data_IF_314333475061
#
_entry.id   IF_314333475061
#
_cell.length_a   1.000
_cell.length_b   1.000
_cell.length_c   1.000
_cell.angle_alpha   90.00
_cell.angle_beta   90.00
_cell.angle_gamma   90.00
#
_symmetry.space_group_name_H-M   'P 1'
#
loop_
_entity.id
_entity.type
_entity.pdbx_description
1 polymer ?
#
# COMPACT_ATOMS: atom_id res chain seq x y z
N UNK A 1 12.10 12.83 -1.56
CA UNK A 1 13.15 11.43 -1.36
C UNK A 1 12.12 10.50 -0.57
N UNK A 2 11.44 9.79 -1.15
CA UNK A 2 10.02 8.93 -0.87
C UNK A 2 10.38 7.87 -0.15
N UNK A 3 10.46 7.94 1.15
CA UNK A 3 10.66 6.86 1.98
C UNK A 3 9.27 5.73 1.63
N UNK A 4 10.29 4.41 1.03
CA UNK A 4 9.46 3.31 0.82
C UNK A 4 8.91 2.77 2.24
N UNK A 5 7.48 2.50 2.23
CA UNK A 5 7.01 1.88 2.88
C UNK A 5 7.62 0.25 3.38
N UNK A 6 7.97 -0.84 4.62
CA UNK A 6 7.79 -1.63 4.70
C UNK A 6 6.99 -2.52 4.60
N UNK A 7 7.11 -3.88 4.61
CA UNK A 7 6.00 -4.80 4.32
C UNK A 7 5.10 -4.85 5.39
N UNK A 8 6.37 -4.77 6.56
CA UNK A 8 5.09 -4.68 7.95
C UNK A 8 4.15 -3.72 8.58
N UNK A 9 5.03 -2.08 7.68
CA UNK A 9 4.37 -0.75 8.04
C UNK A 9 3.14 -0.97 7.41
N UNK A 10 3.21 -1.45 5.81
CA UNK A 10 1.48 -2.18 4.86
C UNK A 10 0.77 -2.15 5.63
N UNK A 11 1.08 -3.93 6.05
CA UNK A 11 0.28 -4.58 6.98
C UNK A 11 -0.17 -3.79 8.34
N UNK A 12 0.42 -3.15 8.99
CA UNK A 12 -0.20 -2.53 9.95
C UNK A 12 -1.05 -1.34 9.59
N UNK A 13 -1.00 -0.70 8.98
CA UNK A 13 -1.45 0.48 7.90
C UNK A 13 -3.04 -0.31 7.71
N UNK A 14 -2.76 -1.56 6.62
CA UNK A 14 -4.33 -1.78 6.50
C UNK A 14 -5.32 -2.49 7.66
N UNK A 15 -4.55 -3.03 8.72
CA UNK A 15 -5.30 -3.77 9.75
C UNK A 15 -5.79 -2.09 10.73
N UNK A 16 -4.86 -1.13 10.71
CA UNK A 16 -5.39 -0.29 11.72
C UNK A 16 -6.82 0.36 10.37
N UNK A 17 -6.59 0.44 8.73
CA UNK A 17 -7.47 1.16 8.24
C UNK A 17 -9.01 0.60 8.56
N UNK A 18 -9.18 -1.39 8.39
CA UNK A 18 -10.07 -2.42 9.00
C UNK A 18 -10.85 -2.19 10.08
N UNK A 19 -9.50 -1.77 11.30
CA UNK A 19 -10.42 -1.59 12.50
C UNK A 19 -10.95 -0.39 12.68
N UNK A 20 -10.04 0.53 12.10
CA UNK A 20 -11.08 1.94 12.10
C UNK A 20 -12.57 2.11 11.68
N UNK A 21 -12.48 1.25 10.41
CA UNK A 21 -13.83 0.91 9.77
C UNK A 21 -14.63 0.30 10.45
N UNK A 22 -14.43 -0.60 10.99
CA UNK A 22 -15.23 -2.05 12.06
C UNK A 22 -15.85 -0.59 13.22
N UNK A 23 -15.09 -0.11 13.50
CA UNK A 23 -15.58 0.87 14.37
C UNK A 23 -16.05 2.13 14.39
N UNK A 24 -16.65 2.40 12.99
CA UNK A 24 -17.39 3.23 12.98
C UNK A 24 -16.76 4.95 12.95
N UNK A 25 -15.30 4.91 12.97
CA UNK A 25 -14.67 6.05 12.92
C UNK A 25 -14.23 6.38 11.97
N UNK A 26 -14.99 7.64 10.95
CA UNK A 26 -15.57 7.33 9.98
C UNK A 26 -13.45 8.66 9.99
N UNK A 27 -13.35 9.65 10.66
CA UNK A 27 -12.64 10.40 10.33
C UNK A 27 -11.50 10.12 10.31
N UNK A 28 -11.19 8.89 11.01
CA UNK A 28 -9.84 8.14 10.99
C UNK A 28 -9.51 7.05 10.08
N UNK A 29 -11.16 6.70 10.24
CA UNK A 29 -10.88 5.43 8.46
C UNK A 29 -10.54 6.26 7.16
N UNK A 30 -11.09 7.66 7.02
CA UNK A 30 -10.98 8.39 5.68
C UNK A 30 -9.07 8.78 6.27
N UNK A 31 -8.23 9.11 6.80
CA UNK A 31 -7.06 9.56 7.08
C UNK A 31 -6.18 8.28 6.69
N UNK A 32 -6.60 7.28 7.09
CA UNK A 32 -6.04 5.88 7.02
C UNK A 32 -5.93 5.46 5.53
N UNK A 33 -7.45 5.47 4.95
CA UNK A 33 -8.09 5.22 2.93
C UNK A 33 -6.66 6.14 2.80
N UNK A 34 -6.70 7.34 2.93
CA UNK A 34 -5.73 8.37 2.13
C UNK A 34 -4.38 8.29 2.04
N UNK A 35 -3.65 7.58 3.36
CA UNK A 35 -2.47 7.36 3.34
C UNK A 35 -2.07 6.00 3.04
N UNK A 36 -2.91 4.76 2.79
CA UNK A 36 -3.39 3.70 1.78
C UNK A 36 -2.80 4.28 0.54
N UNK A 37 -3.69 5.14 -0.12
CA UNK A 37 -4.25 5.95 -1.71
C UNK A 37 -2.71 6.25 -1.61
N UNK A 38 -1.92 6.90 -1.32
CA UNK A 38 -0.65 7.47 -1.36
C UNK A 38 0.34 6.66 -1.47
N UNK A 39 0.42 5.17 -1.03
CA UNK A 39 1.30 4.30 -0.96
C UNK A 39 0.98 2.95 -1.94
N UNK A 40 -0.11 3.10 -2.37
CA UNK A 40 -0.18 1.53 -3.09
C UNK A 40 0.24 2.37 -4.76
N UNK A 41 0.40 3.42 -5.32
CA UNK A 41 0.89 3.41 -6.63
C UNK A 41 2.24 3.46 -6.83
N UNK A 42 3.03 3.39 -5.17
CA UNK A 42 4.68 2.86 -5.55
C UNK A 42 4.83 1.45 -5.40
N UNK A 43 3.46 0.63 -4.70
CA UNK A 43 3.99 -0.58 -4.65
C UNK A 43 3.60 -1.18 -6.07
N UNK A 44 2.75 -0.40 -6.87
CA UNK A 44 1.97 -1.10 -8.15
C UNK A 44 3.34 -0.86 -9.12
N UNK A 45 4.11 0.13 -8.96
CA UNK A 45 5.31 0.39 -9.65
C UNK A 45 6.38 -0.78 -9.77
N UNK A 46 6.89 -0.72 -8.55
CA UNK A 46 7.39 -2.04 -8.06
C UNK A 46 7.28 -3.69 -8.51
N UNK A 47 5.37 -4.06 -8.45
CA UNK A 47 5.09 -4.88 -9.13
C UNK A 47 5.24 -5.00 -10.72
N UNK A 48 4.70 -4.09 -10.75
CA UNK A 48 5.05 -3.46 -12.90
C UNK A 48 6.64 -3.91 -13.11
N UNK A 49 7.44 -3.17 -12.37
CA UNK A 49 8.98 -3.62 -12.88
C UNK A 49 9.28 -4.89 -12.50
N UNK A 50 8.97 -5.91 -11.44
CA UNK A 50 9.06 -7.57 -11.62
C UNK A 50 8.46 -8.10 -12.52
N UNK A 51 7.60 -7.74 -12.70
CA UNK A 51 6.76 -8.30 -14.18
C UNK A 51 7.35 -8.25 -15.44
N UNK A 52 8.14 -6.81 -16.07
CA UNK A 52 8.86 -6.65 -17.12
C UNK A 52 10.24 -7.31 -16.55
N UNK A 53 10.90 -7.38 -15.64
CA UNK A 53 12.08 -8.20 -15.62
C UNK A 53 11.68 -9.49 -15.86
N UNK A 54 11.02 -10.12 -15.65
CA UNK A 54 10.43 -11.84 -15.45
C UNK A 54 10.06 -12.00 -17.22
N UNK A 55 9.59 -10.60 -17.91
CA UNK A 55 9.52 -11.09 -19.35
C UNK A 55 10.70 -10.95 -20.32
N UNK A 56 11.40 -9.73 -19.15
CA UNK A 56 12.94 -10.36 -20.05
C UNK A 56 13.88 -11.49 -20.42
N UNK A 57 13.42 -12.31 -18.93
CA UNK A 57 15.11 -13.30 -19.04
C UNK A 57 13.86 -14.50 -19.64
N UNK A 58 12.79 -14.34 -19.98
CA UNK A 58 11.87 -15.69 -20.80
C UNK A 58 11.93 -15.18 -22.37
N UNK A 59 12.86 -14.29 -22.71
CA UNK A 59 13.07 -14.38 -24.16
C UNK A 59 14.54 -14.23 -24.78
#
# INVERSE_FOLDING_TARGET
MTEKITDEELADLLEALKRAHGMGVCSKAVKLAQRCADVFPAIVAELQEYRNAAKRTSA
#
